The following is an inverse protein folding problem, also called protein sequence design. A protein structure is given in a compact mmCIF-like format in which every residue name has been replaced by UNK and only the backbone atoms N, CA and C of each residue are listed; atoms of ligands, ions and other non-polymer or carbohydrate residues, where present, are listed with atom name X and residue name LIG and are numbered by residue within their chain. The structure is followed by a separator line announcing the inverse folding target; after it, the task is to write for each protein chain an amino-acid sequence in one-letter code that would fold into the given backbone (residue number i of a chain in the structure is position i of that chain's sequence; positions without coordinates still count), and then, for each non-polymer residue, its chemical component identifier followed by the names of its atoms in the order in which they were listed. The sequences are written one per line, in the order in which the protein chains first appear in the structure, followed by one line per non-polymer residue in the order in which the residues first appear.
data_IF_769076417768
#
_entry.id   IF_769076417768
#
_cell.length_a   1.000
_cell.length_b   1.000
_cell.length_c   1.000
_cell.angle_alpha   90.00
_cell.angle_beta   90.00
_cell.angle_gamma   90.00
#
_symmetry.space_group_name_H-M   'P 1'
#
loop_
_entity.id
_entity.type
_entity.pdbx_description
1 polymer ?
#
# COMPACT_ATOMS: atom_id res chain seq x y z
N UNK A 1 18.41 -4.08 -4.38
CA UNK A 1 18.94 -3.86 -3.35
C UNK A 1 19.75 -2.56 -3.04
N UNK A 2 20.96 -1.80 -3.99
CA UNK A 2 21.40 -0.88 -3.85
C UNK A 2 20.65 0.56 -3.52
N UNK A 3 19.49 0.53 -4.58
CA UNK A 3 18.46 1.70 -4.16
C UNK A 3 18.11 1.90 -2.55
N UNK A 4 17.43 0.45 -1.36
CA UNK A 4 17.69 0.85 -0.58
C UNK A 4 18.61 1.15 0.65
N UNK A 5 19.45 0.28 0.19
CA UNK A 5 20.91 0.22 0.69
C UNK A 5 21.32 1.92 0.73
N UNK A 6 20.79 3.06 -0.50
CA UNK A 6 21.46 4.42 -0.83
C UNK A 6 20.39 4.80 -0.01
N UNK A 7 18.88 4.62 -0.25
CA UNK A 7 18.43 5.28 0.89
C UNK A 7 18.41 5.62 2.10
N UNK A 8 18.63 4.14 3.10
CA UNK A 8 18.58 4.29 3.92
C UNK A 8 19.74 4.99 4.48
N UNK A 9 21.02 4.67 3.80
CA UNK A 9 22.02 5.52 4.56
C UNK A 9 22.25 7.01 4.61
N UNK A 10 21.06 7.65 3.16
CA UNK A 10 21.06 8.71 2.82
C UNK A 10 19.76 9.80 3.71
N UNK A 11 18.89 8.96 4.51
CA UNK A 11 18.22 9.15 5.25
C UNK A 11 18.51 8.92 6.77
N UNK A 12 19.57 8.41 6.71
CA UNK A 12 19.64 7.66 8.12
C UNK A 12 19.48 8.69 10.06
N UNK A 13 18.35 8.72 10.44
CA UNK A 13 17.83 8.69 11.79
C UNK A 13 16.68 9.69 11.30
N UNK A 14 16.45 10.04 10.15
CA UNK A 14 15.46 10.79 9.64
C UNK A 14 13.23 10.03 10.46
N UNK A 15 13.17 10.49 11.55
CA UNK A 15 12.23 9.82 11.95
C UNK A 15 10.97 9.62 11.35
N UNK A 16 11.11 10.34 10.06
CA UNK A 16 9.41 10.95 9.59
C UNK A 16 9.49 9.75 8.39
N UNK A 17 10.74 8.79 7.74
CA UNK A 17 10.71 8.05 6.75
C UNK A 17 10.34 6.72 7.05
N UNK A 18 9.60 6.50 6.10
CA UNK A 18 8.95 4.78 5.88
C UNK A 18 9.55 4.27 4.53
N UNK A 19 9.85 3.00 4.91
CA UNK A 19 10.04 2.13 4.04
C UNK A 19 9.05 1.09 3.27
N UNK A 20 8.54 1.43 1.89
CA UNK A 20 7.99 0.39 1.52
C UNK A 20 8.75 -0.26 0.65
N UNK A 21 9.09 -1.57 0.22
CA UNK A 21 9.77 -2.30 -0.45
C UNK A 21 9.28 -2.79 -1.37
N UNK A 22 7.76 -3.11 -1.44
CA UNK A 22 7.54 -3.61 -2.85
C UNK A 22 5.91 -2.88 -2.87
N UNK A 23 5.56 -1.73 -4.05
CA UNK A 23 4.06 -1.14 -3.84
C UNK A 23 3.01 -2.75 -4.20
N UNK A 24 3.22 -3.06 -5.54
CA UNK A 24 1.84 -4.23 -5.53
C UNK A 24 2.67 -4.83 -6.37
N UNK A 25 3.05 -6.45 -5.52
CA UNK A 25 3.32 -8.27 -5.72
C UNK A 25 2.38 -8.29 -6.77
N UNK A 26 2.19 -8.43 -8.37
CA UNK A 26 1.64 -9.15 -9.11
C UNK A 26 1.86 -10.35 -9.98
N UNK A 27 1.58 -10.34 -11.42
CA UNK A 27 2.20 -11.31 -12.14
C UNK A 27 3.53 -11.27 -12.44
N UNK A 28 4.31 -12.62 -12.06
CA UNK A 28 5.65 -12.51 -12.31
C UNK A 28 6.10 -12.90 -13.96
N UNK A 29 5.09 -13.62 -14.77
CA UNK A 29 4.50 -13.42 -15.95
C UNK A 29 3.52 -13.01 -16.26
N UNK A 30 3.21 -12.07 -17.13
CA UNK A 30 1.96 -11.23 -17.43
C UNK A 30 1.43 -12.23 -18.96
N UNK A 31 2.49 -12.83 -19.38
CA UNK A 31 1.46 -13.47 -20.52
C UNK A 31 0.53 -14.81 -19.87
N UNK A 32 0.68 -15.51 -18.98
CA UNK A 32 0.35 -16.34 -18.40
C UNK A 32 -0.46 -16.08 -17.32
N UNK A 33 -0.26 -14.99 -16.91
CA UNK A 33 -0.84 -14.57 -15.63
C UNK A 33 -0.93 -15.34 -14.59
N UNK A 34 0.81 -15.58 -14.35
CA UNK A 34 1.27 -16.66 -13.23
C UNK A 34 1.58 -15.37 -12.26
N UNK A 35 1.25 -15.19 -11.11
CA UNK A 35 1.45 -14.54 -9.87
C UNK A 35 2.82 -15.08 -8.87
N UNK A 36 3.17 -13.90 -8.25
CA UNK A 36 4.19 -13.83 -7.59
C UNK A 36 3.64 -14.97 -6.10
N UNK A 37 3.91 -15.86 -5.60
CA UNK A 37 4.00 -16.81 -4.89
C UNK A 37 4.20 -15.39 -2.96
N UNK A 38 3.75 -15.34 -2.01
CA UNK A 38 3.67 -15.53 -0.88
C UNK A 38 5.54 -15.54 -0.45
N UNK A 39 6.01 -16.89 -0.75
CA UNK A 39 7.01 -17.49 -0.09
C UNK A 39 7.90 -16.53 -0.95
N UNK A 40 7.78 -16.59 -2.47
CA UNK A 40 8.99 -15.26 -3.13
C UNK A 40 9.24 -14.17 -2.95
N UNK A 41 8.19 -13.39 -2.66
CA UNK A 41 7.84 -12.26 -1.92
C UNK A 41 8.37 -12.11 -0.78
N UNK A 42 8.39 -13.00 0.28
CA UNK A 42 8.94 -13.20 1.60
C UNK A 42 10.63 -13.25 1.43
N UNK A 43 10.77 -13.86 0.38
CA UNK A 43 12.34 -14.31 0.26
C UNK A 43 13.12 -12.70 -0.41
N UNK A 44 12.29 -12.09 -1.13
CA UNK A 44 12.76 -10.41 -1.46
C UNK A 44 12.85 -9.93 -0.06
N UNK A 45 11.46 -9.86 0.38
CA UNK A 45 11.21 -8.45 1.26
C UNK A 45 12.25 -8.95 2.37
N UNK A 46 12.45 -10.63 3.03
CA UNK A 46 13.34 -10.48 3.86
C UNK A 46 15.19 -9.92 3.93
N UNK A 47 15.56 -9.80 2.62
CA UNK A 47 16.86 -9.31 1.89
C UNK A 47 16.84 -8.30 1.99
N UNK A 48 15.68 -7.50 1.26
CA UNK A 48 15.69 -6.36 1.63
C UNK A 48 15.76 -5.40 3.23
N UNK A 49 14.64 -6.02 3.88
CA UNK A 49 14.76 -5.63 5.25
C UNK A 49 16.17 -6.02 5.90
N UNK A 50 16.88 -7.06 5.67
CA UNK A 50 18.43 -7.05 5.80
C UNK A 50 19.18 -6.20 5.86
N UNK A 51 18.83 -5.77 4.83
CA UNK A 51 20.07 -4.71 4.25
C UNK A 51 19.72 -3.08 4.96
N UNK A 52 18.13 -2.54 4.73
CA UNK A 52 18.00 -1.65 5.45
C UNK A 52 18.20 -1.73 6.95
N UNK A 53 17.91 -2.92 7.82
CA UNK A 53 17.85 -2.99 9.21
C UNK A 53 19.67 -2.98 9.41
N UNK A 54 20.33 -3.21 8.57
CA UNK A 54 21.88 -3.05 8.63
C UNK A 54 22.26 -1.58 8.79
N UNK A 55 21.54 -0.69 8.31
CA UNK A 55 21.69 0.98 8.60
C UNK A 55 20.56 1.69 9.54
N UNK A 56 19.88 1.00 9.51
CA UNK A 56 18.21 1.68 10.02
C UNK A 56 17.62 0.64 10.70
N UNK A 57 18.00 0.89 12.36
CA UNK A 57 17.56 -0.47 12.97
C UNK A 57 15.89 -0.47 13.44
N UNK A 58 15.34 1.02 13.25
CA UNK A 58 13.55 1.13 14.09
C UNK A 58 12.92 1.37 13.10
N UNK A 59 13.61 1.82 11.89
CA UNK A 59 12.66 2.59 10.71
C UNK A 59 11.28 1.60 10.76
N UNK A 60 10.43 2.35 10.35
CA UNK A 60 9.10 1.15 9.69
C UNK A 60 9.38 0.92 8.50
N UNK A 61 9.22 -0.58 7.73
CA UNK A 61 9.05 -1.22 6.52
C UNK A 61 8.09 -1.34 6.43
N UNK A 62 7.16 -1.48 4.72
CA UNK A 62 6.51 -1.82 5.19
C UNK A 62 6.13 -2.98 3.67
N UNK A 63 5.85 -4.50 3.75
CA UNK A 63 5.86 -5.12 2.97
C UNK A 63 5.03 -5.38 1.56
N UNK A 64 5.19 -5.30 0.37
CA UNK A 64 3.58 -5.91 -0.16
C UNK A 64 3.64 -7.04 -0.29
N UNK A 65 2.18 -7.33 -0.34
CA UNK A 65 1.67 -8.92 -0.44
C UNK A 65 1.25 -9.29 -1.79
N UNK A 66 0.80 -10.44 -2.18
CA UNK A 66 0.66 -10.83 -3.58
C UNK A 66 -0.84 -10.27 -4.09
N UNK A 67 -0.95 -10.13 -5.37
CA UNK A 67 -2.20 -9.95 -5.89
C UNK A 67 -2.06 -8.64 -5.53
N UNK A 68 -1.87 -7.78 -5.98
CA UNK A 68 -1.73 -6.30 -6.28
C UNK A 68 -2.13 -5.82 -4.74
N UNK A 69 -1.06 -6.41 -3.63
CA UNK A 69 -1.05 -5.64 -2.48
C UNK A 69 -2.52 -6.21 -1.39
N UNK A 70 -3.09 -7.23 -2.07
CA UNK A 70 -4.90 -7.87 -1.66
C UNK A 70 -4.88 -8.79 -0.85
N UNK A 71 -3.40 -9.77 -1.13
CA UNK A 71 -3.74 -11.04 -0.60
C UNK A 71 -2.57 -11.12 1.34
N UNK A 72 -2.97 -10.14 2.13
CA UNK A 72 -2.72 -9.97 3.32
C UNK A 72 -2.73 -11.37 4.12
N UNK A 73 -3.61 -12.11 3.92
CA UNK A 73 -4.07 -13.14 4.58
C UNK A 73 -2.77 -14.28 4.59
N UNK A 74 -2.60 -14.28 3.40
CA UNK A 74 -1.10 -15.46 2.82
C UNK A 74 0.08 -14.86 3.60
N UNK A 75 0.61 -13.76 3.93
CA UNK A 75 1.37 -13.18 4.96
C UNK A 75 1.18 -13.40 6.53
N UNK A 76 -0.12 -13.43 6.66
CA UNK A 76 -0.37 -13.82 8.07
C UNK A 76 -0.53 -15.57 8.33
N UNK A 77 -0.56 -16.24 7.68
CA UNK A 77 -0.24 -17.56 7.73
C UNK A 77 1.67 -17.81 7.79
N UNK A 78 2.53 -17.16 6.73
CA UNK A 78 3.56 -17.28 7.61
C UNK A 78 4.42 -16.14 7.38
N UNK A 79 3.82 -14.90 8.55
CA UNK A 79 4.61 -13.64 8.52
C UNK A 79 6.16 -13.90 8.48
N UNK A 80 6.92 -12.43 8.16
CA UNK A 80 8.06 -12.63 8.53
C UNK A 80 8.76 -12.42 9.90
N UNK A 81 9.43 -13.13 10.56
CA UNK A 81 9.67 -13.23 11.71
C UNK A 81 11.08 -12.46 11.71
N UNK A 82 11.60 -12.12 13.18
CA UNK A 82 12.61 -11.91 13.67
C UNK A 82 13.28 -10.19 13.66
N UNK A 83 12.36 -9.34 12.96
CA UNK A 83 12.15 -7.94 12.88
C UNK A 83 11.33 -7.28 13.53
N UNK A 84 11.30 -6.41 14.12
CA UNK A 84 10.58 -5.15 14.78
C UNK A 84 10.03 -4.17 13.73
N UNK A 85 8.96 -3.28 13.93
CA UNK A 85 8.74 -2.28 12.88
C UNK A 85 8.42 -2.39 11.68
N UNK A 86 7.63 -3.41 11.31
CA UNK A 86 7.31 -4.49 10.38
C UNK A 86 5.67 -4.02 10.01
N UNK A 87 5.20 -3.42 8.98
CA UNK A 87 3.71 -3.52 8.25
C UNK A 87 3.92 -3.94 7.45
N UNK A 88 2.46 -4.69 6.92
CA UNK A 88 2.10 -5.02 5.84
C UNK A 88 0.92 -3.95 5.00
N UNK A 89 1.03 -4.00 3.63
CA UNK A 89 0.20 -2.93 2.76
C UNK A 89 -0.81 -3.75 2.15
N UNK A 90 -1.74 -3.50 2.38
CA UNK A 90 -3.35 -3.54 1.44
C UNK A 90 -3.71 -2.74 1.24
N UNK A 91 -3.97 -2.79 -0.36
CA UNK A 91 -4.40 -2.27 -1.27
C UNK A 91 -6.05 -1.97 -1.74
N UNK A 92 -6.76 -1.15 -1.47
CA UNK A 92 -8.10 -1.16 -2.45
C UNK A 92 -8.46 0.28 -3.08
N UNK A 93 -9.74 -0.54 -3.80
CA UNK A 93 -10.37 0.54 -4.35
C UNK A 93 -11.62 0.30 -4.29
N UNK A 94 -12.54 0.73 -3.75
CA UNK A 94 -14.14 1.00 -2.84
C UNK A 94 -14.98 0.15 -4.02
N UNK A 95 -14.82 0.83 -5.42
CA UNK A 95 -15.79 0.44 -6.74
C UNK A 95 -15.33 -1.37 -6.50
N UNK A 96 -14.55 -1.54 -6.62
CA UNK A 96 -14.27 -2.80 -6.73
C UNK A 96 -14.40 -3.94 -5.93
N UNK A 97 -13.33 -3.24 -4.98
CA UNK A 97 -13.41 -3.88 -3.23
C UNK A 97 -14.14 -3.79 -2.66
N UNK A 98 -14.77 -4.63 -1.93
CA UNK A 98 -15.71 -5.25 -0.44
C UNK A 98 -15.19 -5.44 0.80
N UNK A 99 -16.26 -6.39 1.20
CA UNK A 99 -16.35 -6.58 2.66
C UNK A 99 -15.48 -7.81 2.24
N UNK A 100 -15.47 -8.80 1.64
CA UNK A 100 -14.71 -9.85 1.12
C UNK A 100 -12.99 -9.29 1.34
N UNK A 101 -12.48 -7.99 0.75
CA UNK A 101 -11.43 -7.92 1.09
C UNK A 101 -10.70 -7.64 2.94
N UNK A 102 -11.50 -6.57 3.44
CA UNK A 102 -11.86 -6.33 4.74
C UNK A 102 -11.65 -7.65 5.71
N UNK A 103 -12.25 -8.75 4.76
CA UNK A 103 -12.28 -9.85 5.77
C UNK A 103 -11.10 -10.65 5.95
N UNK A 104 -10.21 -10.15 4.58
CA UNK A 104 -8.57 -10.53 4.36
C UNK A 104 -7.77 -10.20 5.44
N UNK A 105 -8.04 -8.67 5.80
CA UNK A 105 -7.91 -7.65 6.54
C UNK A 105 -8.23 -8.26 8.16
N UNK A 106 -8.87 -8.67 8.11
CA UNK A 106 -9.64 -9.16 9.93
C UNK A 106 -9.16 -9.94 9.88
N UNK A 107 -8.71 -11.06 9.26
CA UNK A 107 -7.92 -12.02 9.28
C UNK A 107 -6.46 -11.83 9.64
N UNK A 108 -5.76 -11.03 8.85
CA UNK A 108 -4.40 -10.80 9.26
C UNK A 108 -4.03 -9.94 10.51
N UNK A 109 -5.11 -9.09 10.85
CA UNK A 109 -5.40 -8.07 12.11
C UNK A 109 -5.05 -9.84 13.45
N UNK A 110 -6.10 -10.19 13.35
CA UNK A 110 -6.07 -11.68 14.24
C UNK A 110 -5.33 -12.40 14.53
N UNK A 111 -4.25 -12.30 13.26
CA UNK A 111 -2.85 -13.25 13.67
C UNK A 111 -1.75 -12.32 14.10
N UNK A 112 -2.21 -11.19 14.10
CA UNK A 112 -1.17 -10.02 15.33
C UNK A 112 -0.20 -9.09 13.51
N UNK A 113 -0.68 -9.54 12.88
CA UNK A 113 -0.04 -8.37 11.38
C UNK A 113 -0.70 -6.97 11.60
N UNK A 114 0.38 -6.01 11.65
CA UNK A 114 0.58 -4.66 11.84
C UNK A 114 0.00 -4.17 9.95
N UNK A 115 -1.45 -3.61 9.66
CA UNK A 115 -1.66 -3.63 8.51
C UNK A 115 -1.02 -2.11 8.09
N UNK A 116 -0.86 -1.31 7.09
CA UNK A 116 -0.96 -0.31 6.37
C UNK A 116 -1.97 -0.05 4.89
N UNK A 117 -2.56 0.44 5.10
CA UNK A 117 -3.47 0.84 3.73
C UNK A 117 -2.52 2.06 2.67
N UNK A 118 -1.22 1.27 2.14
CA UNK A 118 -0.42 2.36 1.32
C UNK A 118 -1.03 3.20 -0.06
N UNK A 119 -2.14 2.54 -0.22
CA UNK A 119 -2.84 2.94 -1.54
C UNK A 119 -4.34 2.39 -1.63
N UNK A 120 -5.32 3.73 -1.44
CA UNK A 120 -6.30 3.40 -1.97
C UNK A 120 -7.41 4.44 -2.80
N UNK A 121 -8.43 3.96 -3.12
CA UNK A 121 -9.21 4.94 -3.76
C UNK A 121 -11.02 4.92 -3.60
N UNK A 122 -11.62 5.47 -3.78
CA UNK A 122 -13.40 5.22 -3.88
C UNK A 122 -13.85 4.67 -5.30
N UNK A 123 -13.36 4.65 -6.05
CA UNK A 123 -13.43 4.61 -7.53
C UNK A 123 -13.16 2.80 -7.54
N UNK A 124 -13.43 2.06 -9.36
CA UNK A 124 -12.73 0.81 -9.56
C UNK A 124 -11.37 0.93 -9.89
N UNK A 125 -10.61 0.04 -9.26
CA UNK A 125 -9.36 -0.62 -9.17
C UNK A 125 -8.40 0.08 -10.61
N UNK A 126 -9.02 -0.15 -11.81
CA UNK A 126 -8.64 0.60 -12.95
C UNK A 126 -8.31 2.02 -12.91
N UNK A 127 -9.07 2.39 -11.49
CA UNK A 127 -8.91 4.05 -11.51
C UNK A 127 -9.83 5.53 -12.01
N UNK A 128 -10.74 4.27 -12.83
CA UNK A 128 -12.06 5.24 -13.34
C UNK A 128 -13.52 4.41 -12.85
N UNK A 129 -14.55 5.61 -13.16
CA UNK A 129 -15.44 5.17 -12.81
C UNK A 129 -16.11 6.13 -11.83
N UNK A 130 -17.53 5.75 -11.67
CA UNK A 130 -17.94 6.77 -9.95
C UNK A 130 -17.32 6.24 -8.53
N UNK A 131 -17.25 7.30 -7.95
CA UNK A 131 -16.92 7.18 -6.50
C UNK A 131 -18.12 6.45 -5.54
N UNK A 132 -17.68 4.75 -5.17
CA UNK A 132 -18.47 4.28 -4.17
C UNK A 132 -18.78 4.79 -2.86
N UNK A 133 -19.51 5.79 -2.65
CA UNK A 133 -19.76 6.66 -1.49
C UNK A 133 -19.84 6.02 -0.33
N UNK A 134 -20.82 4.91 -0.16
CA UNK A 134 -21.15 3.90 0.61
C UNK A 134 -20.01 2.92 1.26
N UNK A 135 -19.28 2.00 -0.21
CA UNK A 135 -18.41 1.47 0.13
C UNK A 135 -16.94 2.05 0.60
N UNK A 136 -16.49 3.16 0.37
CA UNK A 136 -15.54 4.10 0.80
C UNK A 136 -15.59 4.20 2.40
N UNK A 137 -17.09 4.79 2.46
CA UNK A 137 -17.67 4.83 4.15
C UNK A 137 -17.51 3.58 5.04
N UNK A 138 -17.62 2.72 4.18
CA UNK A 138 -17.42 1.37 5.24
C UNK A 138 -15.85 0.67 5.16
N UNK A 139 -14.73 1.39 4.53
CA UNK A 139 -13.84 0.93 4.74
C UNK A 139 -12.79 2.05 5.37
N UNK A 140 -13.35 3.55 5.37
CA UNK A 140 -12.66 4.45 6.05
C UNK A 140 -13.46 4.04 7.39
N UNK A 141 -14.60 3.38 8.13
CA UNK A 141 -15.06 3.31 9.55
C UNK A 141 -14.35 1.72 9.64
N UNK A 142 -13.57 0.99 9.22
CA UNK A 142 -12.78 -0.09 9.14
C UNK A 142 -11.62 -0.11 9.43
N UNK A 143 -11.16 1.17 8.80
CA UNK A 143 -9.67 1.49 8.87
C UNK A 143 -9.81 1.84 10.37
N UNK A 144 -10.38 3.01 10.67
CA UNK A 144 -10.52 3.82 12.07
C UNK A 144 -10.73 2.38 12.95
N UNK A 145 -11.72 2.19 12.80
CA UNK A 145 -11.69 0.98 13.90
C UNK A 145 -10.51 0.44 14.38
N UNK A 146 -9.57 0.21 13.34
CA UNK A 146 -8.39 -0.66 13.73
C UNK A 146 -7.14 -0.43 13.77
N UNK A 147 -7.18 0.90 13.81
CA UNK A 147 -6.12 2.01 14.07
C UNK A 147 -5.43 1.76 12.49
N UNK A 148 -6.00 1.86 11.38
CA UNK A 148 -4.74 1.61 10.39
C UNK A 148 -4.42 3.20 9.35
N UNK A 149 -3.35 3.33 9.33
CA UNK A 149 -2.72 4.20 8.43
C UNK A 149 -3.16 4.19 7.01
N UNK A 150 -3.81 4.96 5.73
CA UNK A 150 -4.35 4.77 5.02
C UNK A 150 -3.71 6.14 4.16
N UNK A 151 -3.18 6.40 3.06
CA UNK A 151 -2.91 7.10 1.84
C UNK A 151 -3.74 6.74 0.69
N UNK A 152 -4.63 7.94 0.08
CA UNK A 152 -5.10 7.84 -1.32
C UNK A 152 -4.71 7.92 -2.48
N UNK A 153 -4.52 7.30 -3.27
CA UNK A 153 -4.16 7.20 -4.71
C UNK A 153 -5.03 8.68 -5.31
N UNK A 154 -4.82 9.53 -6.40
CA UNK A 154 -3.54 10.33 -5.60
C UNK A 154 -3.58 11.74 -5.97
N UNK A 155 -2.77 12.45 -5.49
CA UNK A 155 -2.51 13.83 -6.14
C UNK A 155 -1.89 13.81 -7.64
N UNK A 156 -2.31 14.09 -8.76
CA UNK A 156 -2.28 14.00 -9.80
C UNK A 156 -3.13 14.76 -10.96
N UNK A 157 -2.84 15.16 -12.00
CA UNK A 157 -3.60 15.85 -12.91
C UNK A 157 -3.93 14.94 -14.41
N UNK A 158 -3.78 13.48 -13.93
CA UNK A 158 -3.94 12.24 -14.99
C UNK A 158 -5.63 12.84 -15.68
N UNK A 159 -5.78 12.58 -16.66
CA UNK A 159 -7.10 12.31 -17.09
C UNK A 159 -8.14 10.96 -16.45
N UNK A 160 -8.42 10.59 -15.28
CA UNK A 160 -8.87 9.60 -14.64
C UNK A 160 -9.38 9.79 -13.36
N UNK A 161 -10.51 9.23 -13.12
CA UNK A 161 -11.30 9.54 -11.10
C UNK A 161 -10.82 9.35 -10.71
N UNK A 162 -9.40 8.53 -10.16
CA UNK A 162 -8.32 8.55 -9.08
C UNK A 162 -7.53 9.62 -8.73
N UNK A 163 -7.27 10.70 -9.98
CA UNK A 163 -6.46 11.46 -9.80
C UNK A 163 -7.27 12.96 -9.18
N UNK A 164 -6.71 13.58 -8.23
CA UNK A 164 -7.68 14.49 -7.36
C UNK A 164 -7.72 15.70 -7.90
N UNK A 165 -6.62 16.30 -9.16
CA UNK A 165 -6.34 17.30 -9.65
C UNK A 165 -6.94 17.35 -11.14
N UNK A 166 -7.99 18.49 -11.32
CA UNK A 166 -8.04 18.69 -12.92
C UNK A 166 -6.89 18.52 -14.08
N UNK A 167 -6.68 18.02 -15.20
CA UNK A 167 -5.93 18.50 -15.99
C UNK A 167 -5.37 19.67 -16.19
N UNK A 168 -6.29 20.79 -16.57
CA UNK A 168 -5.88 22.15 -15.73
C UNK A 168 -5.15 22.79 -14.85
N UNK A 169 -5.03 21.78 -13.78
CA UNK A 169 -4.74 22.73 -12.88
C UNK A 169 -2.52 22.62 -12.77
N UNK A 170 -2.26 23.48 -12.23
CA UNK A 170 -1.12 24.34 -12.43
C UNK A 170 -0.36 22.99 -11.46
N UNK A 171 0.95 22.47 -11.97
CA UNK A 171 2.29 21.74 -11.68
C UNK A 171 2.81 21.82 -10.27
N UNK A 172 2.11 23.52 -9.53
CA UNK A 172 2.89 23.48 -8.07
C UNK A 172 1.86 24.20 -7.51
N UNK A 173 1.27 23.89 -6.15
CA UNK A 173 0.43 24.60 -5.51
C UNK A 173 0.76 25.81 -5.05
N UNK A 174 0.10 26.35 -4.09
CA UNK A 174 -1.34 26.02 -3.37
C UNK A 174 -2.54 25.72 -4.90
N UNK A 175 -3.25 24.99 -5.08
CA UNK A 175 -4.13 24.60 -5.52
C UNK A 175 -5.61 25.01 -5.24
N UNK A 176 -6.70 25.74 -5.66
CA UNK A 176 -7.53 26.30 -5.30
C UNK A 176 -8.89 24.91 -5.69
N UNK A 177 -9.88 25.17 -5.15
CA UNK A 177 -11.04 24.49 -4.92
C UNK A 177 -11.54 23.91 -6.77
N UNK A 178 -11.44 24.92 -7.76
CA UNK A 178 -11.21 25.04 -8.87
C UNK A 178 -10.53 24.51 -10.21
N UNK A 179 -8.95 23.65 -9.33
CA UNK A 179 -8.50 23.52 -9.25
C UNK A 179 -8.23 21.58 -9.25
N UNK A 180 -9.30 21.26 -8.41
CA UNK A 180 -9.60 19.78 -7.70
C UNK A 180 -10.58 19.16 -8.27
N UNK A 181 -10.68 18.27 -8.57
CA UNK A 181 -11.50 17.23 -9.43
C UNK A 181 -12.79 16.98 -8.32
N UNK A 182 -13.96 17.46 -8.86
CA UNK A 182 -15.27 17.21 -7.74
C UNK A 182 -15.67 15.51 -7.23
#
# INVERSE_FOLDING_TARGET
MEFFTYMATKYKGVSNVIYEIWNEPSYKDHINQIDYTWAEIKEYSETVIAAIRAIEKDAVIIVGTPRWSQNVDDAANDPILGYDNLMYTLHFYAGTHKEWLRQKGDYAISKGLALFVTECGGMNADGQGPIDVESTEAWIEWMDENDISYAFWSISDKEETCSMLLPSAPSEGPWADTDLRP
#
